data_IF_268736848614
#
_entry.id   IF_268736848614
#
_cell.length_a   1.000
_cell.length_b   1.000
_cell.length_c   1.000
_cell.angle_alpha   90.00
_cell.angle_beta   90.00
_cell.angle_gamma   90.00
#
_symmetry.space_group_name_H-M   'P 1'
#
loop_
_entity.id
_entity.type
_entity.pdbx_description
1 polymer ?
#
# COMPACT_ATOMS: atom_id res chain seq x y z
N UNK A 1 12.24 -38.34 2.53
CA UNK A 1 11.47 -38.13 1.64
C UNK A 1 11.16 -37.03 1.21
N UNK A 2 10.34 -37.00 -0.03
CA UNK A 2 10.03 -35.71 -0.78
C UNK A 2 8.77 -36.05 -1.78
N UNK A 3 8.02 -34.70 -1.72
CA UNK A 3 6.91 -34.69 -2.95
C UNK A 3 7.14 -34.29 -4.59
N UNK A 4 8.24 -34.69 -5.04
CA UNK A 4 8.87 -34.30 -6.24
C UNK A 4 9.09 -35.17 -6.79
N UNK A 5 7.80 -35.87 -7.69
CA UNK A 5 8.12 -37.07 -8.43
C UNK A 5 9.43 -37.15 -9.62
N UNK A 6 9.35 -36.18 -9.91
CA UNK A 6 10.74 -35.88 -11.35
C UNK A 6 12.05 -36.63 -10.86
N UNK A 7 12.27 -36.16 -9.22
CA UNK A 7 13.52 -36.82 -8.88
C UNK A 7 13.91 -38.40 -8.62
N UNK A 8 12.72 -38.96 -8.82
CA UNK A 8 13.17 -40.50 -8.87
C UNK A 8 13.69 -40.84 -9.86
N UNK A 9 14.71 -42.02 -9.81
CA UNK A 9 15.22 -42.71 -11.08
C UNK A 9 14.26 -44.00 -11.10
N UNK A 10 13.89 -44.72 -9.92
CA UNK A 10 12.71 -45.94 -10.05
C UNK A 10 11.97 -46.02 -8.92
N UNK A 11 11.02 -46.37 -9.04
CA UNK A 11 9.68 -45.60 -8.19
C UNK A 11 8.75 -46.99 -7.65
N UNK A 12 8.23 -47.74 -6.75
CA UNK A 12 7.28 -48.27 -6.74
C UNK A 12 5.95 -48.20 -5.39
N UNK A 13 5.09 -48.51 -6.08
CA UNK A 13 3.70 -48.01 -5.43
C UNK A 13 3.76 -49.09 -3.97
N UNK A 14 3.20 -48.34 -2.71
CA UNK A 14 3.79 -48.78 -1.69
C UNK A 14 2.02 -49.57 -1.74
N UNK A 15 1.88 -51.12 -1.25
CA UNK A 15 0.66 -52.12 -1.60
C UNK A 15 -0.19 -51.55 -0.29
N UNK A 16 0.70 -50.81 0.96
CA UNK A 16 -0.02 -50.48 2.06
C UNK A 16 0.87 -49.37 2.02
N UNK A 17 -0.14 -48.33 2.44
CA UNK A 17 0.52 -47.01 2.66
C UNK A 17 1.09 -46.61 4.07
N UNK A 18 3.15 -46.01 3.86
CA UNK A 18 3.22 -46.02 5.62
C UNK A 18 3.21 -44.47 5.96
N UNK A 19 2.28 -44.67 7.02
CA UNK A 19 1.98 -43.34 7.73
C UNK A 19 3.07 -43.68 9.12
N UNK A 20 2.92 -41.48 8.34
CA UNK A 20 4.47 -40.63 9.26
C UNK A 20 3.66 -39.64 9.83
N UNK A 21 3.95 -39.67 10.61
CA UNK A 21 3.70 -38.34 11.98
C UNK A 21 4.65 -36.84 11.66
N UNK A 22 4.05 -35.79 11.12
CA UNK A 22 4.74 -34.57 11.02
C UNK A 22 4.82 -33.62 12.04
N UNK A 23 5.95 -32.66 12.55
CA UNK A 23 5.63 -32.16 13.52
C UNK A 23 4.94 -31.21 13.96
N UNK A 24 3.69 -30.90 13.23
CA UNK A 24 2.44 -30.30 14.08
C UNK A 24 1.69 -31.49 13.99
N UNK A 25 2.07 -32.85 13.81
CA UNK A 25 0.87 -34.35 14.41
C UNK A 25 0.24 -34.44 13.46
N UNK A 26 0.09 -33.99 12.03
CA UNK A 26 -0.32 -34.90 11.56
C UNK A 26 -0.13 -35.95 10.86
N UNK A 27 -0.59 -36.70 10.55
CA UNK A 27 -0.45 -38.26 9.81
C UNK A 27 -0.29 -37.65 8.37
N UNK A 28 0.41 -38.11 7.02
CA UNK A 28 0.36 -38.54 6.05
C UNK A 28 1.02 -39.32 5.87
N UNK A 29 0.30 -40.16 4.56
CA UNK A 29 0.74 -41.26 3.80
C UNK A 29 1.40 -41.20 2.71
N UNK A 30 2.69 -42.25 2.78
CA UNK A 30 3.88 -42.24 1.74
C UNK A 30 2.91 -43.10 1.06
N UNK A 31 2.76 -42.79 -0.60
CA UNK A 31 1.89 -43.17 -1.49
C UNK A 31 3.46 -44.74 -2.23
N UNK A 32 4.34 -44.22 -2.24
CA UNK A 32 5.53 -45.02 -3.23
C UNK A 32 6.72 -45.17 -3.11
N UNK A 33 7.86 -45.88 -2.67
CA UNK A 33 8.87 -45.84 -2.51
C UNK A 33 9.93 -45.87 -3.54
N UNK A 34 11.12 -45.55 -3.18
CA UNK A 34 11.41 -45.55 -4.61
C UNK A 34 13.53 -44.82 -4.78
N UNK A 35 14.36 -44.42 -5.40
CA UNK A 35 15.57 -44.14 -5.49
C UNK A 35 15.77 -42.82 -6.15
N UNK A 36 15.94 -41.96 -5.25
CA UNK A 36 16.18 -41.22 -6.14
C UNK A 36 17.70 -40.66 -6.24
N UNK A 37 18.23 -40.37 -7.46
CA UNK A 37 19.54 -39.30 -7.87
C UNK A 37 19.39 -37.79 -7.38
N UNK A 38 20.41 -37.35 -6.34
CA UNK A 38 20.76 -36.41 -6.34
C UNK A 38 21.89 -35.84 -7.41
N UNK A 39 22.21 -34.79 -8.33
CA UNK A 39 23.28 -34.31 -8.64
C UNK A 39 23.64 -32.77 -7.32
N UNK A 40 24.93 -33.18 -7.01
CA UNK A 40 25.57 -31.83 -6.24
C UNK A 40 26.13 -30.98 -6.89
N UNK A 41 26.33 -29.72 -6.97
CA UNK A 41 27.33 -28.55 -7.03
C UNK A 41 28.51 -28.70 -7.70
N UNK A 42 29.32 -29.64 -7.15
CA UNK A 42 30.72 -29.74 -7.72
C UNK A 42 30.37 -31.06 -8.65
N UNK A 43 29.44 -31.63 -9.53
CA UNK A 43 29.29 -32.50 -10.18
C UNK A 43 29.06 -33.88 -9.83
N UNK A 44 29.18 -34.45 -8.43
CA UNK A 44 29.07 -35.79 -7.66
C UNK A 44 27.99 -36.15 -7.93
N UNK A 45 26.97 -37.47 -8.80
CA UNK A 45 26.17 -37.70 -8.48
C UNK A 45 26.22 -38.79 -7.18
N UNK A 46 25.02 -38.74 -6.21
CA UNK A 46 24.44 -39.41 -5.33
C UNK A 46 23.09 -40.08 -5.38
N UNK A 47 23.10 -41.22 -4.99
CA UNK A 47 22.15 -41.96 -5.20
C UNK A 47 21.28 -41.91 -3.59
N UNK A 48 20.03 -41.78 -3.45
CA UNK A 48 19.18 -41.89 -1.96
C UNK A 48 18.52 -43.17 -2.52
N UNK A 49 18.61 -44.66 -1.46
CA UNK A 49 17.88 -45.76 -2.03
C UNK A 49 16.90 -45.82 -0.80
N UNK A 50 15.05 -46.52 -1.00
CA UNK A 50 14.50 -46.12 0.43
C UNK A 50 13.79 -44.76 0.39
N UNK A 51 13.66 -44.13 -0.94
CA UNK A 51 12.99 -42.69 -0.27
C UNK A 51 11.57 -42.48 -0.47
N UNK A 52 10.87 -42.50 0.49
CA UNK A 52 9.33 -42.00 0.41
C UNK A 52 8.90 -41.25 -0.43
N UNK A 53 7.83 -41.42 -1.06
CA UNK A 53 7.06 -40.21 -2.18
C UNK A 53 5.88 -39.77 -1.26
N UNK A 54 5.83 -38.37 -1.16
CA UNK A 54 4.28 -37.80 0.11
C UNK A 54 4.09 -37.06 -1.00
N UNK A 55 2.94 -36.64 -1.23
CA UNK A 55 2.35 -35.65 -2.26
C UNK A 55 2.16 -34.64 -1.37
N UNK A 56 2.06 -34.69 0.20
CA UNK A 56 1.53 -33.76 0.79
C UNK A 56 2.79 -32.77 1.76
N UNK A 57 3.53 -33.15 1.27
CA UNK A 57 4.50 -32.39 2.03
C UNK A 57 5.07 -31.06 1.03
N UNK A 58 5.40 -30.00 1.46
CA UNK A 58 5.79 -28.85 1.24
C UNK A 58 7.57 -28.87 1.05
N UNK A 59 7.88 -29.74 1.24
CA UNK A 59 9.54 -30.00 1.45
C UNK A 59 10.17 -31.79 1.47
N UNK A 60 11.48 -31.57 0.99
CA UNK A 60 11.89 -32.44 0.89
C UNK A 60 13.38 -32.57 2.00
N UNK A 61 13.05 -34.22 2.69
CA UNK A 61 13.90 -34.09 4.15
C UNK A 61 14.80 -35.80 4.11
N UNK A 62 16.42 -35.33 4.35
CA UNK A 62 16.56 -36.48 4.16
C UNK A 62 16.77 -36.63 5.55
N UNK A 63 16.26 -38.04 5.99
CA UNK A 63 16.68 -38.67 7.66
C UNK A 63 18.50 -38.87 7.59
N UNK A 64 18.61 -38.30 8.65
CA UNK A 64 20.05 -38.52 9.30
C UNK A 64 20.02 -39.69 9.94
N UNK A 65 19.01 -40.30 10.82
CA UNK A 65 18.82 -41.56 11.15
C UNK A 65 19.42 -42.85 10.34
N UNK A 66 18.53 -42.66 8.92
CA UNK A 66 18.36 -43.45 8.19
C UNK A 66 19.99 -43.03 7.38
N UNK A 67 20.44 -42.39 7.11
CA UNK A 67 21.84 -42.22 6.44
C UNK A 67 22.70 -42.87 7.23
N UNK A 68 22.70 -43.05 8.72
CA UNK A 68 23.35 -43.82 10.14
C UNK A 68 23.66 -45.23 10.02
N UNK A 69 22.13 -45.57 9.52
CA UNK A 69 21.62 -47.06 8.73
C UNK A 69 22.75 -47.91 8.05
N UNK A 70 22.93 -46.90 7.32
CA UNK A 70 23.95 -47.34 5.58
C UNK A 70 25.28 -46.70 6.06
N UNK A 71 26.05 -46.53 6.70
CA UNK A 71 27.15 -46.09 7.51
C UNK A 71 27.43 -45.01 7.22
N UNK A 72 26.75 -44.24 7.37
CA UNK A 72 26.64 -42.43 6.26
C UNK A 72 26.93 -41.61 8.22
N UNK A 73 28.50 -41.33 8.11
CA UNK A 73 28.41 -40.49 9.87
C UNK A 73 27.88 -39.13 9.17
N UNK A 74 27.01 -38.24 9.98
CA UNK A 74 27.41 -36.72 9.13
C UNK A 74 27.64 -36.10 10.77
N UNK A 75 28.79 -35.03 10.33
CA UNK A 75 29.40 -34.46 11.42
C UNK A 75 28.94 -32.75 10.83
N UNK A 76 28.60 -32.23 11.82
CA UNK A 76 27.99 -30.81 12.27
C UNK A 76 29.06 -29.81 12.90
N UNK A 77 28.92 -28.66 11.91
CA UNK A 77 29.92 -27.58 12.57
C UNK A 77 28.70 -26.51 12.58
N UNK A 78 29.37 -25.31 12.85
CA UNK A 78 28.45 -24.22 13.19
C UNK A 78 27.66 -23.82 11.74
N UNK A 79 28.61 -23.94 10.51
CA UNK A 79 28.33 -23.56 9.40
C UNK A 79 27.80 -24.52 8.56
N UNK A 80 27.99 -25.71 8.28
CA UNK A 80 27.86 -26.13 7.92
C UNK A 80 27.73 -28.42 8.49
N UNK A 81 27.21 -29.23 7.39
CA UNK A 81 26.85 -30.25 8.09
C UNK A 81 27.80 -31.04 6.91
N UNK A 82 28.25 -32.26 7.24
CA UNK A 82 29.56 -33.04 6.12
C UNK A 82 29.11 -34.47 5.94
N UNK A 83 28.64 -34.94 5.28
CA UNK A 83 27.79 -36.44 5.35
C UNK A 83 29.35 -37.12 4.47
N UNK A 84 29.75 -38.34 5.46
CA UNK A 84 30.93 -39.10 5.05
C UNK A 84 30.49 -40.70 5.00
N UNK A 85 30.94 -41.35 4.06
CA UNK A 85 30.87 -42.56 3.64
C UNK A 85 32.15 -43.16 3.43
N UNK A 86 32.96 -43.98 4.90
CA UNK A 86 34.24 -44.22 5.11
C UNK A 86 34.77 -42.86 5.15
N UNK A 87 36.06 -42.82 4.40
CA UNK A 87 37.16 -41.59 4.41
C UNK A 87 36.61 -40.48 3.61
N UNK A 88 35.63 -40.89 2.72
CA UNK A 88 35.21 -40.18 1.57
C UNK A 88 34.06 -39.16 1.92
N UNK A 89 34.07 -37.68 1.42
CA UNK A 89 32.71 -37.08 1.63
C UNK A 89 31.97 -37.17 0.93
N UNK A 90 31.06 -37.47 1.01
CA UNK A 90 29.68 -38.01 -0.10
C UNK A 90 28.96 -36.34 -0.28
N UNK A 91 28.42 -35.71 0.90
CA UNK A 91 27.76 -34.53 0.92
C UNK A 91 28.41 -33.66 1.40
N UNK A 92 27.57 -32.21 0.96
CA UNK A 92 27.93 -30.93 2.08
C UNK A 92 27.34 -29.76 2.29
N UNK A 93 26.06 -30.13 3.27
CA UNK A 93 25.29 -29.05 3.11
C UNK A 93 25.19 -27.70 4.12
N UNK A 94 24.88 -26.44 3.72
CA UNK A 94 25.26 -25.25 4.71
C UNK A 94 23.75 -25.03 5.29
N UNK A 95 24.60 -24.62 6.52
CA UNK A 95 23.25 -23.60 7.45
C UNK A 95 22.70 -22.62 6.75
N UNK A 96 21.45 -23.10 6.61
CA UNK A 96 20.63 -21.67 6.44
C UNK A 96 19.33 -21.18 7.78
N UNK A 97 19.55 -20.08 8.01
CA UNK A 97 18.74 -20.56 9.62
C UNK A 97 19.05 -21.53 10.87
N UNK A 98 17.68 -22.12 11.00
CA UNK A 98 17.83 -23.14 11.74
C UNK A 98 18.34 -24.53 11.14
N UNK A 99 18.09 -25.02 9.79
CA UNK A 99 18.18 -25.64 9.09
C UNK A 99 19.62 -25.95 8.16
N UNK A 100 19.80 -27.24 7.51
CA UNK A 100 21.02 -27.69 6.91
C UNK A 100 20.83 -27.66 5.87
N UNK A 101 21.12 -27.19 4.70
CA UNK A 101 20.69 -27.11 2.96
C UNK A 101 21.49 -27.97 2.46
N UNK A 102 21.10 -29.18 1.64
CA UNK A 102 22.07 -29.59 0.79
C UNK A 102 22.05 -28.61 -0.70
N UNK A 103 22.65 -28.66 -1.84
CA UNK A 103 22.52 -27.71 -3.03
C UNK A 103 22.97 -28.99 -3.95
N UNK A 104 21.46 -28.55 -4.50
CA UNK A 104 21.94 -29.79 -5.77
C UNK A 104 21.92 -29.15 -7.21
N UNK A 105 22.39 -29.65 -8.19
CA UNK A 105 22.37 -29.40 -9.76
C UNK A 105 20.83 -29.31 -10.14
N UNK A 106 19.97 -28.18 -10.53
CA UNK A 106 18.47 -28.01 -10.74
C UNK A 106 17.94 -28.16 -9.48
N UNK A 107 18.20 -27.78 -8.29
CA UNK A 107 17.59 -26.59 -7.59
C UNK A 107 17.58 -25.51 -8.08
N UNK A 108 18.48 -25.00 -9.49
CA UNK A 108 18.11 -23.74 -9.88
C UNK A 108 16.42 -23.29 -10.28
N UNK A 109 16.02 -24.55 -11.19
CA UNK A 109 14.98 -24.90 -11.57
C UNK A 109 13.37 -25.08 -10.39
N UNK A 110 13.69 -24.83 -9.15
CA UNK A 110 12.48 -24.18 -8.47
C UNK A 110 12.64 -23.04 -7.68
N UNK A 111 13.64 -22.05 -7.69
CA UNK A 111 13.81 -20.69 -7.04
C UNK A 111 13.03 -19.79 -8.84
N UNK A 112 12.10 -20.03 -9.09
CA UNK A 112 11.79 -18.89 -10.12
C UNK A 112 11.77 -17.54 -8.68
N UNK A 113 12.22 -17.85 -7.56
CA UNK A 113 12.10 -16.01 -7.13
C UNK A 113 13.84 -16.05 -6.48
N UNK A 114 14.87 -16.12 -6.95
CA UNK A 114 16.37 -15.98 -6.83
C UNK A 114 16.93 -15.94 -8.08
N UNK A 115 16.66 -16.00 -9.22
CA UNK A 115 17.25 -15.29 -10.75
C UNK A 115 16.58 -13.84 -10.29
N UNK A 116 17.58 -12.65 -10.29
CA UNK A 116 17.71 -11.66 -9.97
C UNK A 116 16.95 -10.99 -11.20
N UNK A 117 15.68 -11.59 -11.59
CA UNK A 117 14.92 -10.96 -12.92
C UNK A 117 14.94 -9.65 -12.63
N UNK A 118 15.99 -8.71 -13.38
CA UNK A 118 15.97 -7.19 -13.16
C UNK A 118 14.78 -7.04 -14.48
N UNK A 119 13.94 -5.75 -14.14
CA UNK A 119 12.76 -5.88 -14.40
C UNK A 119 12.86 -4.48 -14.78
N UNK A 120 11.70 -3.77 -15.90
CA UNK A 120 12.28 -2.54 -15.95
C UNK A 120 11.57 -1.49 -15.26
N UNK A 121 12.08 -0.50 -15.16
CA UNK A 121 11.82 0.74 -14.10
C UNK A 121 10.43 0.50 -13.91
N UNK A 122 9.29 0.89 -15.32
CA UNK A 122 8.47 1.44 -15.03
C UNK A 122 7.59 0.15 -14.30
N UNK A 123 7.93 -1.24 -14.63
CA UNK A 123 7.11 -2.49 -13.61
C UNK A 123 7.37 -2.24 -12.00
N UNK A 124 8.42 -2.13 -11.50
CA UNK A 124 9.06 -2.19 -10.55
C UNK A 124 8.28 -0.57 -9.76
N UNK A 125 8.44 0.63 -10.49
CA UNK A 125 7.51 1.76 -10.26
C UNK A 125 6.39 1.81 -10.06
N UNK A 126 5.37 0.78 -10.77
CA UNK A 126 3.89 0.58 -10.82
C UNK A 126 3.43 -0.35 -9.79
N UNK A 127 4.36 -1.64 -9.44
CA UNK A 127 4.13 -2.42 -8.46
C UNK A 127 4.65 -1.75 -7.09
N UNK A 128 5.55 -1.45 -6.75
CA UNK A 128 5.77 -0.21 -5.40
C UNK A 128 5.17 1.02 -5.45
N UNK A 129 3.69 1.14 -5.93
CA UNK A 129 2.53 2.38 -5.66
C UNK A 129 3.36 3.52 -6.09
N UNK A 130 3.58 3.23 -7.64
CA UNK A 130 4.36 4.32 -7.81
C UNK A 130 5.23 5.71 -6.97
N UNK A 131 6.57 4.73 -6.71
CA UNK A 131 7.37 5.14 -5.73
C UNK A 131 8.48 5.94 -7.01
N UNK A 132 8.98 7.33 -6.20
CA UNK A 132 10.31 7.68 -6.97
C UNK A 132 11.71 7.34 -6.64
N UNK A 133 11.59 6.97 -7.85
CA UNK A 133 13.28 6.97 -7.89
C UNK A 133 14.07 6.76 -6.91
N UNK A 134 14.56 8.04 -6.46
CA UNK A 134 15.14 8.01 -5.23
C UNK A 134 15.12 7.44 -4.07
N UNK A 135 13.45 7.09 -3.55
CA UNK A 135 12.72 6.42 -2.90
C UNK A 135 13.03 5.01 -2.87
N UNK A 136 13.27 4.20 -3.81
CA UNK A 136 13.56 3.09 -4.41
C UNK A 136 15.04 3.18 -3.69
N UNK A 137 15.90 3.76 -4.67
CA UNK A 137 17.40 3.51 -4.15
C UNK A 137 17.77 3.55 -2.41
N UNK A 138 16.55 4.18 -2.15
CA UNK A 138 16.44 4.01 -0.01
C UNK A 138 16.40 2.94 0.07
N UNK A 139 15.09 2.18 -0.74
CA UNK A 139 14.38 1.36 -0.43
C UNK A 139 15.67 -0.26 -0.38
N UNK A 140 16.67 0.14 -1.80
CA UNK A 140 17.68 -0.97 -1.64
C UNK A 140 18.70 -1.36 -0.25
N UNK A 141 18.96 -0.18 0.57
CA UNK A 141 19.15 -0.13 1.37
C UNK A 141 18.66 -0.43 2.57
N UNK A 142 17.71 -0.59 2.99
CA UNK A 142 17.03 -0.68 4.04
C UNK A 142 15.85 -1.73 4.28
N UNK A 143 15.65 -3.13 2.90
CA UNK A 143 14.99 -3.88 2.75
C UNK A 143 15.65 -5.10 2.24
N UNK A 144 16.05 -6.35 2.64
CA UNK A 144 16.29 -7.31 1.68
C UNK A 144 14.90 -7.37 0.03
N UNK A 145 15.21 -8.18 -0.63
CA UNK A 145 14.11 -8.59 -1.41
C UNK A 145 13.60 -8.06 -2.77
N UNK A 146 14.39 -6.66 -2.53
CA UNK A 146 13.48 -5.30 -3.13
C UNK A 146 13.73 -5.79 -4.79
N UNK A 147 12.29 -5.60 -5.62
CA UNK A 147 12.58 -5.75 -6.99
C UNK A 147 13.94 -5.52 -7.44
N UNK A 148 14.74 -5.95 -8.53
CA UNK A 148 15.87 -5.27 -9.29
C UNK A 148 15.55 -4.65 -10.47
N UNK A 149 16.35 -3.41 -10.90
CA UNK A 149 15.76 -2.98 -12.15
C UNK A 149 16.88 -3.59 -13.31
N UNK A 150 16.26 -3.43 -14.78
CA UNK A 150 16.78 -3.96 -15.60
C UNK A 150 17.81 -2.44 -16.25
N UNK A 151 16.93 -1.81 -16.51
CA UNK A 151 17.16 -0.75 -16.88
C UNK A 151 17.42 0.81 -16.17
N UNK A 152 17.68 2.32 -16.29
CA UNK A 152 18.08 3.21 -15.78
C UNK A 152 16.39 3.50 -15.84
N UNK A 153 16.47 4.50 -14.73
CA UNK A 153 14.74 5.66 -14.91
C UNK A 153 15.21 6.25 -16.03
N UNK A 154 13.88 5.94 -16.89
CA UNK A 154 13.66 6.89 -18.26
C UNK A 154 13.24 8.30 -18.18
N UNK A 155 13.71 9.48 -18.68
CA UNK A 155 12.91 10.70 -19.15
C UNK A 155 11.46 10.97 -18.81
N UNK A 156 10.80 9.54 -19.38
CA UNK A 156 8.93 9.30 -19.36
C UNK A 156 8.28 9.15 -18.06
N UNK A 157 7.53 10.02 -18.37
CA UNK A 157 7.21 10.75 -17.21
C UNK A 157 5.60 9.95 -17.08
N UNK A 158 5.47 8.72 -15.69
CA UNK A 158 4.04 7.87 -15.69
C UNK A 158 2.75 8.62 -15.78
N UNK A 159 2.32 8.57 -16.49
CA UNK A 159 1.09 8.98 -16.46
C UNK A 159 -0.13 9.13 -15.66
N UNK A 160 0.01 8.06 -14.93
CA UNK A 160 -0.86 7.86 -13.72
C UNK A 160 0.16 8.46 -12.18
N UNK A 161 1.23 9.02 -12.27
CA UNK A 161 1.97 9.97 -11.41
C UNK A 161 1.50 11.36 -11.83
N UNK A 162 1.39 11.81 -12.92
CA UNK A 162 0.94 12.68 -13.50
C UNK A 162 -0.61 12.95 -13.35
N UNK A 163 -1.70 11.87 -13.22
CA UNK A 163 -2.54 12.78 -12.62
C UNK A 163 -3.09 12.32 -11.31
N UNK A 164 -2.05 11.41 -10.50
CA UNK A 164 -2.07 11.52 -9.22
C UNK A 164 -1.35 12.51 -8.19
N UNK A 165 -0.98 12.88 -9.01
CA UNK A 165 0.47 14.17 -8.35
C UNK A 165 0.26 15.65 -8.90
N UNK A 166 -0.11 15.85 -10.07
CA UNK A 166 -0.13 16.96 -10.36
C UNK A 166 -0.91 18.10 -9.67
N UNK A 167 -0.39 19.09 -9.01
CA UNK A 167 -0.94 19.82 -8.42
C UNK A 167 -1.35 21.22 -9.26
N UNK A 168 -2.43 21.38 -8.78
CA UNK A 168 -2.71 22.92 -9.70
C UNK A 168 -1.29 23.81 -9.85
N UNK A 169 -1.36 24.62 -10.10
CA UNK A 169 -0.19 25.71 -10.23
C UNK A 169 -0.18 26.45 -9.40
N UNK A 170 0.72 27.24 -8.34
CA UNK A 170 0.52 28.24 -7.23
C UNK A 170 -0.47 29.35 -7.84
N UNK A 171 -1.86 29.01 -7.73
CA UNK A 171 -2.41 30.30 -7.42
C UNK A 171 -1.73 32.03 -7.21
N UNK A 172 -1.65 32.57 -7.92
CA UNK A 172 -1.28 33.99 -8.03
C UNK A 172 -1.14 34.62 -6.38
N UNK A 173 -0.01 34.55 -5.55
CA UNK A 173 -0.17 34.89 -3.97
C UNK A 173 -0.42 36.58 -4.07
N UNK A 174 -0.63 37.03 -5.29
CA UNK A 174 -0.49 38.67 -5.60
C UNK A 174 -1.73 39.00 -6.69
N UNK A 175 -2.53 38.44 -6.38
CA UNK A 175 -3.84 38.93 -7.09
C UNK A 175 -4.00 40.22 -6.81
N UNK A 176 -3.81 41.38 -8.16
CA UNK A 176 -3.38 42.99 -8.01
C UNK A 176 -4.98 43.28 -7.27
N UNK A 177 -4.65 43.45 -5.94
CA UNK A 177 -6.08 44.02 -5.43
C UNK A 177 -6.33 42.91 -3.91
N UNK A 178 -6.08 42.75 -2.72
CA UNK A 178 -6.93 42.20 -1.54
C UNK A 178 -8.11 42.90 -1.72
N UNK A 179 -8.42 44.22 -2.07
CA UNK A 179 -9.81 44.52 -1.58
C UNK A 179 -10.36 44.65 -3.46
N UNK A 180 -11.38 43.98 -4.14
CA UNK A 180 -11.84 44.20 -4.75
C UNK A 180 -13.02 45.47 -4.93
N UNK A 181 -13.50 45.86 -4.16
CA UNK A 181 -14.31 46.94 -3.67
C UNK A 181 -13.66 48.54 -4.10
N UNK A 182 -14.40 49.22 -4.47
CA UNK A 182 -14.07 50.84 -4.81
C UNK A 182 -14.81 51.84 -3.28
N UNK A 183 -15.74 50.92 -2.53
CA UNK A 183 -16.04 51.72 -1.51
C UNK A 183 -17.62 50.37 -0.62
N UNK A 184 -17.64 51.07 0.27
CA UNK A 184 -18.33 50.39 1.20
C UNK A 184 -20.08 49.79 0.92
N UNK A 185 -20.42 48.26 0.90
CA UNK A 185 -21.14 48.08 0.59
C UNK A 185 -21.36 47.34 -1.25
N UNK A 186 -19.97 47.93 -1.61
CA UNK A 186 -19.31 47.05 -3.34
C UNK A 186 -19.28 45.60 -3.13
N UNK A 187 -18.77 44.99 -2.13
CA UNK A 187 -19.23 43.86 -1.99
C UNK A 187 -19.14 42.94 -0.78
N UNK A 188 -20.19 42.27 -0.48
CA UNK A 188 -20.18 41.57 0.69
C UNK A 188 -19.83 39.90 0.78
N UNK A 189 -18.93 39.64 1.54
CA UNK A 189 -18.63 38.57 1.65
C UNK A 189 -19.41 37.69 2.52
N UNK A 190 -20.13 36.47 2.60
CA UNK A 190 -21.20 36.10 2.85
C UNK A 190 -20.92 34.56 3.54
N UNK A 191 -21.06 33.76 4.87
CA UNK A 191 -20.59 32.46 4.92
C UNK A 191 -21.28 31.65 6.32
N UNK A 192 -22.04 30.44 6.11
CA UNK A 192 -22.49 30.07 7.08
C UNK A 192 -22.07 29.22 8.18
N UNK A 193 -21.87 29.17 9.54
CA UNK A 193 -21.15 28.24 10.52
C UNK A 193 -22.22 27.44 10.95
N UNK A 194 -22.60 26.14 10.92
CA UNK A 194 -23.15 25.30 11.96
C UNK A 194 -23.03 24.30 11.27
N UNK A 195 -24.14 22.69 11.55
CA UNK A 195 -24.46 22.57 13.08
C UNK A 195 -23.40 22.78 14.07
N UNK A 196 -23.73 23.62 15.18
CA UNK A 196 -22.27 23.61 16.33
C UNK A 196 -23.22 22.46 17.56
N UNK A 197 -22.23 21.98 17.87
CA UNK A 197 -22.71 21.38 19.46
C UNK A 197 -22.70 22.08 20.32
N UNK A 198 -22.97 22.97 20.47
CA UNK A 198 -22.92 23.88 21.66
C UNK A 198 -23.94 24.93 21.22
N UNK A 199 -25.62 25.05 21.72
CA UNK A 199 -26.38 26.02 21.48
C UNK A 199 -26.04 27.01 22.38
N UNK A 200 -26.18 28.28 21.93
CA UNK A 200 -26.42 29.67 22.46
C UNK A 200 -27.64 29.83 23.53
N UNK A 201 -27.76 30.97 24.17
CA UNK A 201 -28.38 31.16 25.38
C UNK A 201 -30.23 31.33 24.06
N UNK A 202 -30.29 31.58 22.94
CA UNK A 202 -31.26 31.77 22.21
C UNK A 202 -31.47 30.63 21.63
N UNK A 203 -30.66 29.28 22.12
CA UNK A 203 -30.99 27.90 21.50
C UNK A 203 -30.93 27.89 19.49
N UNK A 204 -29.92 28.83 19.54
CA UNK A 204 -29.20 28.98 17.93
C UNK A 204 -28.24 27.84 17.77
N UNK A 205 -27.92 27.48 17.00
CA UNK A 205 -26.69 26.17 16.09
C UNK A 205 -26.34 26.53 14.99
N UNK A 206 -26.73 27.62 14.55
CA UNK A 206 -25.72 28.17 13.16
C UNK A 206 -25.45 29.84 13.19
N UNK A 207 -24.90 30.24 12.58
CA UNK A 207 -24.36 31.55 12.60
C UNK A 207 -24.12 32.07 10.87
N UNK A 208 -24.71 32.96 10.61
CA UNK A 208 -24.65 34.10 9.11
C UNK A 208 -23.39 34.73 9.88
N UNK A 209 -22.93 35.32 8.95
CA UNK A 209 -21.50 36.53 9.23
C UNK A 209 -21.72 37.13 7.46
N UNK A 210 -21.77 38.27 7.76
CA UNK A 210 -21.81 39.39 6.55
C UNK A 210 -20.64 40.21 6.70
N UNK A 211 -19.22 39.68 5.54
CA UNK A 211 -18.18 40.92 5.76
C UNK A 211 -18.26 41.66 4.22
N UNK A 212 -17.83 43.19 5.19
CA UNK A 212 -17.92 43.77 3.69
C UNK A 212 -16.55 44.03 3.33
N UNK A 213 -16.51 44.00 1.92
CA UNK A 213 -15.13 44.10 1.17
C UNK A 213 -14.23 45.17 1.16
N UNK A 214 -14.97 46.50 1.91
CA UNK A 214 -14.05 47.39 1.50
C UNK A 214 -13.51 48.02 3.17
N UNK A 215 -14.55 48.36 4.32
CA UNK A 215 -14.44 48.67 5.52
C UNK A 215 -13.92 47.48 6.45
N UNK A 216 -13.80 46.20 6.17
CA UNK A 216 -13.71 45.01 6.89
C UNK A 216 -14.44 44.71 8.07
N UNK A 217 -15.84 45.37 7.68
CA UNK A 217 -17.09 45.25 8.77
C UNK A 217 -17.29 44.18 8.99
N UNK A 218 -17.73 43.43 10.25
CA UNK A 218 -18.45 41.78 10.04
C UNK A 218 -19.81 41.83 11.16
N UNK A 219 -20.84 41.69 10.35
CA UNK A 219 -22.08 41.75 11.56
C UNK A 219 -22.63 39.94 11.18
N UNK A 220 -22.93 39.99 12.56
CA UNK A 220 -22.96 38.13 12.65
C UNK A 220 -24.77 37.89 13.09
N UNK A 221 -25.16 37.01 12.84
CA UNK A 221 -26.48 37.11 13.19
C UNK A 221 -26.40 35.44 13.44
N UNK A 222 -27.14 35.16 14.35
CA UNK A 222 -27.50 33.57 14.93
C UNK A 222 -28.84 33.34 14.71
N UNK A 223 -29.15 31.55 14.10
CA UNK A 223 -29.88 31.18 13.73
C UNK A 223 -30.19 29.96 14.18
N UNK A 224 -31.36 29.58 14.18
CA UNK A 224 -31.78 28.17 14.56
C UNK A 224 -31.85 27.08 13.39
N UNK A 225 -31.87 27.37 12.09
CA UNK A 225 -31.78 27.05 11.30
C UNK A 225 -31.06 27.59 9.98
N UNK A 226 -30.49 27.15 8.95
CA UNK A 226 -30.12 27.45 7.75
C UNK A 226 -30.74 28.31 6.97
N UNK A 227 -31.67 27.96 6.99
CA UNK A 227 -33.09 28.27 6.02
C UNK A 227 -33.20 29.91 6.65
N UNK A 228 -32.95 30.20 7.36
CA UNK A 228 -32.79 32.08 8.30
C UNK A 228 -31.90 32.81 7.49
N UNK A 229 -31.25 32.61 6.50
CA UNK A 229 -29.77 33.19 6.11
C UNK A 229 -30.55 34.76 5.22
N UNK A 230 -31.78 34.37 4.53
CA UNK A 230 -32.52 35.00 3.80
C UNK A 230 -32.78 36.30 4.68
N UNK A 231 -33.54 35.57 5.76
CA UNK A 231 -34.24 36.67 6.67
C UNK A 231 -33.18 37.63 7.31
N UNK A 232 -32.02 37.04 7.61
CA UNK A 232 -31.07 37.77 8.68
C UNK A 232 -30.19 38.52 7.11
N UNK A 233 -29.98 38.41 6.18
CA UNK A 233 -29.70 39.32 4.69
C UNK A 233 -30.80 40.09 4.99
N UNK A 234 -32.21 40.31 4.99
CA UNK A 234 -32.86 41.52 4.75
C UNK A 234 -32.34 42.44 5.84
N UNK A 235 -32.42 41.70 7.33
CA UNK A 235 -32.13 42.69 8.37
C UNK A 235 -30.93 43.38 7.84
N UNK A 236 -29.62 42.79 7.76
CA UNK A 236 -28.23 43.92 7.35
C UNK A 236 -28.69 44.48 6.24
N UNK A 237 -29.21 44.55 5.05
CA UNK A 237 -29.30 44.99 4.15
C UNK A 237 -29.96 46.35 4.45
N UNK A 238 -31.06 46.22 4.91
CA UNK A 238 -31.85 47.47 5.97
C UNK A 238 -30.96 48.27 6.84
N UNK A 239 -30.48 47.94 7.83
CA UNK A 239 -29.37 48.30 8.67
C UNK A 239 -28.49 48.88 7.89
N UNK A 240 -27.48 48.31 6.83
CA UNK A 240 -26.01 49.00 6.70
C UNK A 240 -26.55 50.09 5.22
N UNK A 241 -27.64 49.74 4.99
CA UNK A 241 -27.96 50.65 3.35
C UNK A 241 -28.11 52.35 4.17
N UNK A 242 -29.38 52.19 5.30
CA UNK A 242 -30.06 52.93 6.12
C UNK A 242 -28.78 53.73 6.79
N UNK A 243 -27.74 52.91 7.74
CA UNK A 243 -26.33 53.20 8.04
C UNK A 243 -25.79 54.41 7.52
N UNK A 244 -25.78 53.81 6.15
CA UNK A 244 -24.32 54.15 4.89
C UNK A 244 -25.07 55.47 3.98
N UNK A 245 -25.91 55.24 3.67
CA UNK A 245 -26.93 56.28 2.53
C UNK A 245 -26.71 54.92 1.53
N UNK A 246 -25.92 54.07 1.41
CA UNK A 246 -25.43 53.33 0.09
C UNK A 246 -26.35 52.12 -0.51
N UNK A 247 -25.93 51.64 -1.42
CA UNK A 247 -26.70 49.98 -1.75
C UNK A 247 -25.82 49.07 -1.50
N UNK A 248 -26.41 48.27 -1.35
CA UNK A 248 -25.35 46.70 -1.45
C UNK A 248 -25.14 46.56 -2.79
N UNK A 249 -24.32 46.49 -3.57
CA UNK A 249 -24.08 45.79 -5.17
C UNK A 249 -23.79 44.87 -5.48
N UNK A 250 -23.33 44.12 -4.31
CA UNK A 250 -22.85 42.43 -4.87
C UNK A 250 -23.23 41.54 -3.86
N UNK A 251 -23.41 40.16 -3.56
CA UNK A 251 -22.72 39.60 -2.68
C UNK A 251 -21.76 38.12 -2.69
N UNK A 252 -20.75 37.49 -2.34
CA UNK A 252 -19.93 36.43 -2.80
C UNK A 252 -20.33 35.42 -1.34
N UNK A 253 -20.97 34.32 -1.62
CA UNK A 253 -21.13 33.25 -0.92
C UNK A 253 -20.38 31.84 -1.63
N UNK A 254 -20.35 30.78 -0.79
CA UNK A 254 -19.96 29.81 -1.57
C UNK A 254 -20.78 29.04 -2.27
N UNK A 255 -21.91 29.60 -2.62
CA UNK A 255 -23.12 28.71 -2.97
C UNK A 255 -24.25 27.89 -2.69
N UNK A 256 -23.53 27.69 -0.92
CA UNK A 256 -25.12 27.01 -0.35
C UNK A 256 -26.28 26.62 -0.75
N UNK A 257 -27.17 25.69 -0.28
CA UNK A 257 -28.46 26.06 -0.66
C UNK A 257 -29.29 26.81 -0.34
N UNK A 258 -28.79 27.57 1.39
CA UNK A 258 -29.21 28.74 1.26
C UNK A 258 -29.50 29.98 0.76
N UNK A 259 -28.65 30.36 -0.35
CA UNK A 259 -28.47 31.06 -1.21
C UNK A 259 -28.36 30.68 -2.39
N UNK A 260 -28.94 29.44 -2.78
CA UNK A 260 -28.93 29.29 -4.34
C UNK A 260 -30.73 29.16 -4.57
N UNK A 261 -31.71 29.74 -3.50
CA UNK A 261 -33.09 29.23 -3.32
C UNK A 261 -33.52 30.58 -4.66
N UNK A 262 -34.84 29.48 -5.06
CA UNK A 262 -35.67 31.04 -5.68
C UNK A 262 -35.94 32.34 -5.26
N UNK A 263 -36.08 32.29 -3.97
CA UNK A 263 -36.36 33.62 -3.38
C UNK A 263 -35.27 34.48 -3.18
N UNK A 264 -33.81 34.16 -2.85
CA UNK A 264 -32.62 34.35 -2.71
C UNK A 264 -32.22 35.30 -4.29
N UNK A 265 -32.68 34.33 -5.31
CA UNK A 265 -32.09 35.12 -6.73
C UNK A 265 -33.03 35.93 -6.96
N UNK A 266 -34.43 35.63 -6.65
CA UNK A 266 -35.52 36.63 -7.43
C UNK A 266 -35.32 37.46 -6.13
N UNK A 267 -34.79 37.98 -5.60
CA UNK A 267 -34.59 39.23 -4.26
C UNK A 267 -34.30 40.29 -5.38
N UNK A 268 -34.84 41.35 -5.54
CA UNK A 268 -34.71 42.04 -6.22
C UNK A 268 -34.09 43.19 -6.01
N UNK A 269 -32.39 43.18 -6.47
CA UNK A 269 -31.63 44.09 -6.43
C UNK A 269 -31.51 45.20 -5.94
N UNK A 270 -32.50 46.06 -6.90
CA UNK A 270 -32.81 47.60 -7.26
C UNK A 270 -33.88 48.07 -6.76
N UNK A 271 -34.78 47.31 -5.84
CA UNK A 271 -36.13 48.16 -4.97
C UNK A 271 -35.32 48.52 -3.45
N UNK A 272 -35.56 49.36 -3.17
CA UNK A 272 -35.97 50.62 -3.15
C UNK A 272 -34.47 51.70 -2.63
#
# INVERSE_FOLDING_TARGET
>A
MTSVRDKFVSMKELKTPVRITIADGRKIDAVAMGTVGLKLMDGTSVTLSDVLYIPEVEGSLISVAKLAEKDVVAQFSKDKCVFRYGDATVMEAKRCGNLYKLKTVGDEVCHAATTSHKEPWAVVHARLGHIPYMRYEQLLTMADRVPRIADAPSDHVCAGCCMGKMREDNFSRSPEKTVKSAGVLDLIHSDVMGSMQTKTPGRCTYAVIFIDDFSRHVTVYFMKKKAGVLEKFKMFKADMENATGRKIKRIRSDNGGEYTGRLFKEMDWLSA
#
